data_IF_048956691510
#
_entry.id   IF_048956691510
#
_cell.length_a   1.000
_cell.length_b   1.000
_cell.length_c   1.000
_cell.angle_alpha   90.00
_cell.angle_beta   90.00
_cell.angle_gamma   90.00
#
_symmetry.space_group_name_H-M   'P 1'
#
loop_
_entity.id
_entity.type
_entity.pdbx_description
1 polymer ?
#
# COMPACT_ATOMS: atom_id res chain seq x y z
N UNK A 1 -20.26 27.82 -22.58
CA UNK A 1 -20.27 26.12 -22.25
C UNK A 1 -18.90 25.37 -22.14
N UNK A 2 -18.57 24.88 -21.20
CA UNK A 2 -17.24 24.71 -20.77
C UNK A 2 -16.73 23.34 -22.10
N UNK A 3 -16.14 24.07 -22.81
CA UNK A 3 -15.52 23.21 -23.87
C UNK A 3 -14.16 22.29 -23.38
N UNK A 4 -14.28 20.93 -23.73
CA UNK A 4 -13.32 20.16 -22.89
C UNK A 4 -12.51 19.82 -24.21
N UNK A 5 -11.30 19.54 -24.16
CA UNK A 5 -9.93 18.75 -25.21
C UNK A 5 -9.79 17.50 -25.12
N UNK A 6 -9.70 16.98 -25.81
CA UNK A 6 -9.39 15.40 -25.74
C UNK A 6 -8.79 14.83 -26.59
N UNK A 7 -7.74 13.92 -26.85
CA UNK A 7 -7.06 13.12 -28.04
C UNK A 7 -7.61 11.80 -27.90
N UNK A 8 -8.06 10.89 -29.01
CA UNK A 8 -8.27 9.54 -28.79
C UNK A 8 -6.61 9.04 -30.26
N UNK A 9 -6.14 7.95 -30.00
CA UNK A 9 -5.34 7.36 -30.62
C UNK A 9 -6.25 5.75 -31.50
N UNK A 10 -5.85 6.39 -32.68
CA UNK A 10 -7.34 5.32 -33.37
C UNK A 10 -5.94 4.38 -33.98
N UNK A 11 -6.92 3.01 -34.29
CA UNK A 11 -5.67 2.11 -34.64
C UNK A 11 -6.51 1.38 -36.13
N UNK A 12 -5.74 0.94 -36.85
CA UNK A 12 -6.36 0.56 -37.87
C UNK A 12 -6.67 1.59 -39.50
N UNK A 13 -6.01 2.69 -39.15
CA UNK A 13 -5.88 3.63 -39.86
C UNK A 13 -5.08 3.64 -40.73
N UNK A 14 -5.24 3.42 -41.83
CA UNK A 14 -3.83 3.53 -42.97
C UNK A 14 -4.13 4.41 -44.15
N UNK A 15 -5.06 5.29 -44.43
CA UNK A 15 -5.41 5.68 -45.26
C UNK A 15 -6.20 7.52 -44.77
N UNK A 16 -5.91 8.54 -46.07
CA UNK A 16 -6.17 9.54 -45.99
C UNK A 16 -7.66 9.66 -45.92
N UNK A 17 -8.57 8.68 -46.69
CA UNK A 17 -10.17 8.64 -46.78
C UNK A 17 -10.50 8.15 -45.22
N UNK A 18 -9.69 7.03 -44.48
CA UNK A 18 -10.10 6.67 -43.11
C UNK A 18 -10.05 7.48 -42.31
N UNK A 19 -9.26 8.40 -42.52
CA UNK A 19 -9.09 9.58 -41.39
C UNK A 19 -10.52 10.56 -41.52
N UNK A 20 -10.71 10.83 -42.71
CA UNK A 20 -12.01 11.68 -43.15
C UNK A 20 -13.43 11.11 -42.88
N UNK A 21 -13.35 10.06 -42.79
CA UNK A 21 -14.37 8.89 -42.11
C UNK A 21 -14.73 9.15 -40.58
N UNK A 22 -13.66 8.68 -39.99
CA UNK A 22 -13.33 8.89 -38.87
C UNK A 22 -14.12 10.46 -38.28
N UNK A 23 -13.22 11.64 -39.05
CA UNK A 23 -13.59 12.82 -38.60
C UNK A 23 -14.89 13.31 -38.96
N UNK A 24 -15.17 13.35 -39.94
CA UNK A 24 -17.17 13.17 -40.54
C UNK A 24 -17.98 12.45 -39.50
N UNK A 25 -17.80 11.26 -38.75
CA UNK A 25 -18.75 10.69 -37.91
C UNK A 25 -18.32 11.35 -36.62
N UNK A 26 -17.40 11.65 -36.21
CA UNK A 26 -17.33 12.80 -34.54
C UNK A 26 -17.55 14.22 -34.66
N UNK A 27 -17.39 14.71 -35.85
CA UNK A 27 -18.25 15.83 -36.02
C UNK A 27 -19.81 15.74 -36.16
N UNK A 28 -20.38 14.48 -36.31
CA UNK A 28 -21.60 14.61 -36.42
C UNK A 28 -22.47 13.83 -34.72
N UNK A 29 -21.31 14.18 -33.81
CA UNK A 29 -21.66 13.33 -32.62
C UNK A 29 -22.23 14.33 -32.35
N UNK A 30 -23.38 14.19 -30.92
CA UNK A 30 -23.87 15.54 -30.49
C UNK A 30 -23.19 15.57 -29.36
N UNK A 31 -23.15 17.29 -29.29
CA UNK A 31 -21.89 18.13 -28.19
C UNK A 31 -20.71 18.11 -28.73
N UNK A 32 -20.31 17.57 -29.91
CA UNK A 32 -18.75 18.00 -30.74
C UNK A 32 -19.09 19.20 -31.66
N UNK A 33 -18.09 20.24 -30.70
CA UNK A 33 -17.68 21.14 -31.03
C UNK A 33 -16.93 21.42 -32.59
N UNK A 34 -15.66 20.23 -32.81
CA UNK A 34 -15.03 20.50 -33.76
C UNK A 34 -14.13 19.05 -33.33
N UNK A 35 -13.90 18.65 -34.44
CA UNK A 35 -13.30 17.64 -34.74
C UNK A 35 -12.07 17.31 -36.07
N UNK A 36 -10.45 16.85 -35.63
CA UNK A 36 -9.44 17.06 -36.20
C UNK A 36 -8.76 15.71 -36.38
N UNK A 37 -9.01 15.02 -37.45
CA UNK A 37 -7.87 13.50 -37.77
C UNK A 37 -6.97 13.48 -38.55
N UNK A 38 -5.80 13.12 -37.69
CA UNK A 38 -4.41 13.47 -38.03
C UNK A 38 -4.17 11.62 -38.62
N UNK A 39 -4.17 11.20 -39.41
CA UNK A 39 -3.58 9.69 -39.87
C UNK A 39 -2.42 9.65 -39.64
N UNK A 40 -1.40 10.20 -40.14
CA UNK A 40 0.13 10.44 -39.30
C UNK A 40 0.12 10.28 -38.62
N UNK A 41 -0.52 10.73 -37.65
CA UNK A 41 -0.21 10.78 -35.79
C UNK A 41 -1.30 9.62 -35.13
N UNK A 42 -1.87 8.80 -36.35
CA UNK A 42 -2.58 7.93 -35.80
C UNK A 42 -3.41 9.00 -34.39
N UNK A 43 -4.18 10.06 -34.58
CA UNK A 43 -4.58 10.63 -33.14
C UNK A 43 -5.66 11.51 -34.23
N UNK A 44 -7.20 11.62 -32.74
CA UNK A 44 -8.58 12.39 -33.42
C UNK A 44 -8.03 13.20 -32.36
N UNK A 45 -8.28 14.74 -32.65
CA UNK A 45 -8.40 15.32 -31.39
C UNK A 45 -9.82 16.03 -31.58
N UNK A 46 -10.64 15.94 -30.34
CA UNK A 46 -11.97 16.49 -30.37
C UNK A 46 -12.14 17.74 -29.42
N UNK A 47 -12.76 18.75 -29.88
CA UNK A 47 -13.20 19.61 -28.50
C UNK A 47 -14.66 19.11 -28.48
N UNK A 48 -15.16 19.25 -27.28
CA UNK A 48 -17.45 18.54 -26.81
C UNK A 48 -17.27 19.07 -25.78
N UNK A 49 -18.69 19.79 -25.86
CA UNK A 49 -19.45 20.00 -24.82
C UNK A 49 -19.66 18.51 -23.10
N UNK A 50 -18.83 18.66 -22.15
CA UNK A 50 -18.94 17.11 -21.21
C UNK A 50 -20.35 17.02 -20.61
N UNK A 51 -21.09 18.25 -20.78
CA UNK A 51 -22.77 17.58 -20.58
C UNK A 51 -23.45 17.06 -21.58
N UNK A 52 -23.62 17.20 -22.71
CA UNK A 52 -24.20 16.46 -23.39
C UNK A 52 -23.24 15.27 -24.08
N UNK A 53 -21.82 14.96 -23.87
CA UNK A 53 -21.25 13.99 -24.50
C UNK A 53 -20.03 13.62 -23.65
N UNK A 54 -19.59 12.13 -23.91
CA UNK A 54 -18.35 11.76 -22.97
C UNK A 54 -17.34 11.49 -23.37
N UNK A 55 -16.43 10.82 -22.95
CA UNK A 55 -15.15 9.74 -23.65
C UNK A 55 -15.83 8.94 -24.03
N UNK A 56 -16.10 8.19 -23.34
CA UNK A 56 -17.01 6.72 -24.09
C UNK A 56 -17.67 6.57 -24.84
N UNK A 57 -18.32 7.43 -25.17
CA UNK A 57 -19.51 7.61 -26.21
C UNK A 57 -18.42 8.25 -27.86
N UNK A 58 -17.49 9.11 -27.33
CA UNK A 58 -16.43 9.52 -28.52
C UNK A 58 -15.85 8.63 -29.15
N UNK A 59 -15.53 7.32 -28.11
CA UNK A 59 -15.29 6.27 -28.25
C UNK A 59 -16.05 5.41 -29.50
N UNK A 60 -16.84 4.67 -28.59
CA UNK A 60 -18.31 4.15 -29.13
C UNK A 60 -18.59 4.44 -30.97
N UNK A 61 -18.56 5.83 -31.19
CA UNK A 61 -18.67 6.85 -32.30
C UNK A 61 -17.19 6.42 -33.13
N UNK A 62 -15.67 6.16 -32.81
CA UNK A 62 -15.14 5.89 -33.89
C UNK A 62 -15.22 3.98 -34.14
N UNK A 63 -15.62 3.10 -32.67
CA UNK A 63 -15.72 1.84 -33.09
C UNK A 63 -17.08 1.48 -34.03
N UNK A 64 -18.06 2.20 -34.35
CA UNK A 64 -19.35 2.45 -34.79
C UNK A 64 -18.77 2.60 -36.45
N UNK A 65 -17.64 3.45 -36.53
CA UNK A 65 -17.67 3.47 -37.95
C UNK A 65 -15.90 2.76 -38.06
N UNK A 66 -15.94 1.89 -37.86
CA UNK A 66 -15.50 0.67 -38.17
C UNK A 66 -13.35 0.44 -37.70
N UNK A 67 -13.44 1.60 -37.05
CA UNK A 67 -11.67 1.57 -35.99
C UNK A 67 -12.00 1.59 -34.96
N UNK A 68 -10.51 0.80 -34.30
CA UNK A 68 -10.27 0.99 -33.25
C UNK A 68 -9.76 2.07 -32.35
N UNK A 69 -10.12 2.23 -31.03
CA UNK A 69 -9.25 3.02 -30.11
C UNK A 69 -8.21 2.39 -29.02
N UNK A 70 -6.92 2.97 -29.51
CA UNK A 70 -5.93 2.36 -28.65
C UNK A 70 -5.93 3.04 -26.89
N UNK A 71 -6.28 2.49 -26.49
CA UNK A 71 -6.28 3.43 -24.74
C UNK A 71 -4.89 3.49 -24.33
N UNK A 72 -3.90 4.76 -24.19
CA UNK A 72 -2.49 4.52 -23.65
C UNK A 72 -3.28 4.03 -21.95
N UNK A 73 -2.58 2.66 -21.32
CA UNK A 73 -2.93 2.63 -19.89
C UNK A 73 -1.32 2.10 -19.44
N UNK A 74 -1.22 3.48 -18.33
CA UNK A 74 -0.21 3.45 -17.78
C UNK A 74 -0.26 2.43 -16.25
N UNK A 75 0.49 1.83 -15.46
CA UNK A 75 0.66 1.48 -14.55
C UNK A 75 1.46 2.19 -13.93
N UNK A 76 1.08 2.32 -12.25
CA UNK A 76 1.77 2.94 -11.37
C UNK A 76 1.53 1.99 -9.97
N UNK A 77 2.82 1.60 -9.25
CA UNK A 77 2.35 1.59 -7.54
C UNK A 77 3.15 2.40 -6.94
N UNK A 78 2.25 2.07 -5.77
CA UNK A 78 2.42 4.33 -4.90
C UNK A 78 2.95 3.35 -3.49
N UNK A 79 3.09 4.38 -2.39
CA UNK A 79 2.72 3.49 -1.39
C UNK A 79 1.70 4.59 -0.73
N UNK A 80 0.84 4.15 0.51
CA UNK A 80 0.01 5.11 0.97
C UNK A 80 0.30 4.81 2.74
N UNK A 81 0.03 5.98 3.04
CA UNK A 81 0.77 5.91 4.82
C UNK A 81 -1.06 6.41 5.37
N UNK A 82 -1.23 5.88 6.16
CA UNK A 82 -1.65 6.42 7.38
C UNK A 82 -3.45 4.83 7.39
N UNK A 83 -2.92 3.99 7.08
CA UNK A 83 -3.90 3.55 6.67
C UNK A 83 -3.62 2.32 7.79
N UNK A 84 -4.71 1.88 8.90
CA UNK A 84 -4.70 1.00 10.07
C UNK A 84 -6.00 -0.01 10.45
N UNK A 85 -6.49 -0.35 9.33
CA UNK A 85 -7.66 -1.36 9.14
C UNK A 85 -7.98 -1.58 7.41
N UNK A 86 -8.61 -3.16 7.62
CA UNK A 86 -9.19 -3.22 5.82
C UNK A 86 -10.16 -2.11 5.14
N UNK A 87 -11.04 -1.91 6.41
CA UNK A 87 -12.24 -0.89 5.79
C UNK A 87 -10.84 0.63 4.80
N UNK A 88 -9.82 0.87 5.74
CA UNK A 88 -9.04 1.85 5.24
C UNK A 88 -8.72 1.86 3.70
N UNK A 89 -8.14 0.73 3.41
CA UNK A 89 -7.34 0.46 2.19
C UNK A 89 -8.96 0.35 1.23
N UNK A 90 -9.76 -0.20 2.13
CA UNK A 90 -11.52 -0.54 0.80
C UNK A 90 -11.87 1.04 0.35
N UNK A 91 -11.69 1.64 1.43
CA UNK A 91 -12.06 3.45 1.40
C UNK A 91 -11.05 4.38 0.15
N UNK A 92 -9.93 3.81 0.32
CA UNK A 92 -8.91 4.44 -0.66
C UNK A 92 -9.07 3.89 -2.37
N UNK A 93 -9.22 2.73 -2.47
CA UNK A 93 -9.50 1.86 -3.50
C UNK A 93 -10.70 2.47 -4.05
N UNK A 94 -11.97 2.18 -3.43
CA UNK A 94 -13.28 3.24 -4.17
C UNK A 94 -13.08 4.34 -4.37
N UNK A 95 -12.65 5.02 -3.87
CA UNK A 95 -12.34 7.17 -3.99
C UNK A 95 -11.07 6.71 -5.61
N UNK A 96 -10.40 5.95 -5.24
CA UNK A 96 -9.67 5.95 -6.91
C UNK A 96 -10.65 5.16 -7.74
N UNK A 97 -11.05 4.05 -8.02
CA UNK A 97 -12.04 3.47 -9.00
C UNK A 97 -13.19 4.61 -9.66
N UNK A 98 -13.29 5.47 -8.74
CA UNK A 98 -14.17 6.56 -8.75
C UNK A 98 -13.84 7.70 -9.55
N UNK A 99 -12.36 8.20 -9.89
CA UNK A 99 -12.09 8.98 -10.37
C UNK A 99 -11.95 8.56 -11.98
N UNK A 100 -12.48 10.06 -12.57
CA UNK A 100 -12.27 9.91 -14.36
C UNK A 100 -10.95 9.44 -14.76
N UNK A 101 -10.77 8.57 -15.91
CA UNK A 101 -9.35 8.24 -16.26
C UNK A 101 -8.77 7.11 -15.28
N UNK A 102 -9.32 6.00 -14.30
CA UNK A 102 -8.74 5.65 -13.83
C UNK A 102 -9.45 4.39 -14.27
N UNK A 103 -8.94 3.25 -14.84
CA UNK A 103 -9.14 2.17 -15.35
C UNK A 103 -9.86 0.71 -13.59
N UNK A 104 -8.49 0.94 -13.22
CA UNK A 104 -8.57 0.08 -12.01
C UNK A 104 -7.62 0.44 -10.80
N UNK A 105 -7.99 0.58 -10.03
CA UNK A 105 -7.25 0.40 -8.69
C UNK A 105 -7.17 -0.84 -7.59
N UNK A 106 -6.40 -0.99 -7.41
CA UNK A 106 -6.03 -1.98 -5.91
C UNK A 106 -5.34 -1.47 -4.78
N UNK A 107 -5.53 -1.51 -3.41
CA UNK A 107 -5.58 -1.04 -2.63
C UNK A 107 -4.88 -2.07 -1.38
N UNK A 108 -3.95 -2.36 -0.97
CA UNK A 108 -3.74 -3.34 -0.16
C UNK A 108 -2.64 -2.87 1.52
N UNK A 109 -3.70 -3.47 2.24
CA UNK A 109 -3.20 -3.08 3.69
C UNK A 109 -2.25 -3.62 4.27
N UNK A 110 -1.53 -4.77 3.89
CA UNK A 110 -0.66 -5.89 4.12
C UNK A 110 0.43 -5.37 3.98
N UNK A 111 0.98 -4.95 2.66
CA UNK A 111 1.91 -3.87 2.19
C UNK A 111 1.83 -2.61 2.05
N UNK A 112 1.27 -1.70 2.69
CA UNK A 112 0.85 -0.63 2.49
C UNK A 112 1.23 0.16 1.43
N UNK A 113 1.13 -1.02 -0.02
CA UNK A 113 0.94 -0.46 -1.29
C UNK A 113 -0.50 -0.01 -1.99
N UNK A 114 -0.66 0.21 -2.88
CA UNK A 114 -1.42 0.38 -4.12
C UNK A 114 -1.06 1.02 -5.00
N UNK A 115 -1.53 -0.19 -6.01
CA UNK A 115 -1.68 0.10 -7.80
C UNK A 115 -2.88 0.28 -8.31
N UNK A 116 -2.66 1.26 -9.31
CA UNK A 116 -3.23 1.95 -10.12
C UNK A 116 -3.02 1.68 -11.69
N UNK A 117 -4.15 1.58 -12.80
CA UNK A 117 -3.69 1.13 -14.02
C UNK A 117 -4.63 2.61 -14.70
N UNK A 118 -4.27 3.38 -15.09
CA UNK A 118 -4.86 4.98 -15.37
C UNK A 118 -4.67 5.48 -16.70
N UNK A 119 -5.37 6.12 -17.43
CA UNK A 119 -4.68 6.83 -18.37
C UNK A 119 -4.09 8.39 -18.28
N UNK A 120 -2.68 8.14 -18.48
CA UNK A 120 -1.85 9.16 -18.22
C UNK A 120 -2.03 10.98 -19.38
N UNK A 121 -2.92 10.70 -19.97
CA UNK A 121 -3.24 11.82 -20.69
C UNK A 121 -4.32 12.43 -19.64
N UNK A 122 -5.19 12.06 -19.30
CA UNK A 122 -6.07 12.40 -18.10
C UNK A 122 -5.73 12.33 -16.42
N UNK A 123 -4.95 12.00 -16.33
CA UNK A 123 -4.87 11.62 -14.78
C UNK A 123 -2.95 11.86 -14.50
N UNK A 124 -2.64 12.65 -13.67
CA UNK A 124 -0.77 12.74 -13.33
C UNK A 124 -0.77 12.43 -12.02
N UNK A 125 0.35 11.76 -11.53
CA UNK A 125 0.58 11.17 -10.25
C UNK A 125 0.74 12.42 -9.05
N UNK A 126 0.11 13.66 -9.49
CA UNK A 126 -0.27 14.75 -8.33
C UNK A 126 -1.46 14.29 -8.29
N UNK A 127 -2.74 14.36 -8.95
CA UNK A 127 -3.89 14.13 -9.11
C UNK A 127 -4.41 13.13 -8.00
N UNK A 128 -3.30 11.75 -7.97
CA UNK A 128 -3.47 10.27 -7.26
C UNK A 128 -3.13 11.20 -5.52
N UNK A 129 -2.11 11.94 -5.51
CA UNK A 129 -1.77 12.38 -4.22
C UNK A 129 -3.17 13.43 -3.72
N UNK A 130 -3.73 14.10 -4.33
CA UNK A 130 -5.39 15.10 -4.12
C UNK A 130 -6.23 14.00 -3.67
N UNK A 131 -6.55 12.97 -4.47
CA UNK A 131 -7.61 11.93 -4.36
C UNK A 131 -7.25 11.08 -3.00
N UNK A 132 -5.95 10.62 -2.63
CA UNK A 132 -5.97 9.90 -1.53
C UNK A 132 -6.24 10.89 -0.04
N UNK A 133 -5.84 12.18 -0.45
CA UNK A 133 -5.52 13.35 0.73
C UNK A 133 -7.04 13.43 0.90
N UNK A 134 -7.65 13.82 -0.15
CA UNK A 134 -9.71 13.94 0.38
C UNK A 134 -9.97 12.83 0.66
N UNK A 135 -8.96 11.61 1.03
CA UNK A 135 -9.61 10.53 1.23
C UNK A 135 -9.14 9.95 2.65
N UNK A 136 -8.68 11.07 3.23
CA UNK A 136 -8.17 11.50 4.48
C UNK A 136 -6.48 10.32 4.77
N UNK A 137 -6.12 10.19 3.89
CA UNK A 137 -4.67 9.28 3.83
C UNK A 137 -3.70 9.90 3.07
N UNK A 138 -2.58 9.33 3.23
CA UNK A 138 -1.28 10.56 2.18
C UNK A 138 -0.61 9.24 1.58
N UNK A 139 -0.30 9.67 0.29
CA UNK A 139 0.44 9.23 -0.76
C UNK A 139 1.98 9.78 -0.59
N UNK A 140 2.69 8.60 -0.21
CA UNK A 140 4.18 8.53 0.15
C UNK A 140 5.39 8.75 -0.79
N UNK A 141 5.11 7.90 -1.91
CA UNK A 141 5.99 7.71 -3.07
C UNK A 141 5.05 6.41 -3.99
N UNK A 142 6.01 6.99 -5.24
CA UNK A 142 5.36 6.17 -6.08
C UNK A 142 6.87 5.49 -6.77
N UNK A 143 6.52 4.05 -7.23
CA UNK A 143 7.76 3.09 -7.46
C UNK A 143 8.51 3.39 -8.38
N UNK A 144 8.45 4.64 -9.33
CA UNK A 144 8.82 5.18 -10.23
C UNK A 144 9.81 6.16 -9.67
N UNK A 145 9.94 6.52 -8.76
CA UNK A 145 10.56 7.79 -7.98
C UNK A 145 11.13 6.10 -7.06
N UNK A 146 11.81 5.32 -6.76
CA UNK A 146 11.96 4.26 -6.14
C UNK A 146 13.16 3.52 -7.17
N UNK A 147 13.40 3.56 -8.23
CA UNK A 147 14.02 2.61 -8.91
C UNK A 147 15.80 3.41 -9.24
N UNK A 148 15.72 5.32 -9.09
CA UNK A 148 17.01 5.40 -8.63
C UNK A 148 17.63 5.60 -7.75
N UNK A 149 16.70 4.60 -6.65
CA UNK A 149 17.39 4.38 -5.22
C UNK A 149 17.65 3.19 -4.74
N UNK A 150 17.94 1.68 -5.56
CA UNK A 150 17.73 0.60 -5.49
C UNK A 150 18.56 -0.20 -4.99
N UNK A 151 19.85 0.13 -4.25
CA UNK A 151 20.68 -0.19 -3.83
C UNK A 151 21.68 0.18 -2.50
N UNK A 152 20.46 0.50 -1.52
CA UNK A 152 20.66 1.35 -0.37
C UNK A 152 18.95 1.54 0.54
N UNK A 153 17.48 0.56 -0.32
CA UNK A 153 16.32 1.34 0.21
C UNK A 153 16.00 -0.43 0.83
N UNK A 154 16.27 -1.44 0.36
CA UNK A 154 15.93 -2.95 1.70
C UNK A 154 16.18 -2.56 3.11
N UNK A 155 17.12 -2.46 3.53
CA UNK A 155 18.03 -1.99 4.85
C UNK A 155 17.01 -0.90 5.81
N UNK A 156 16.55 0.16 4.98
CA UNK A 156 15.45 1.35 5.21
C UNK A 156 14.33 1.26 5.36
N UNK A 157 13.79 0.40 4.83
CA UNK A 157 12.38 -0.06 4.82
C UNK A 157 12.14 -1.06 5.91
N UNK A 158 13.50 -1.64 6.12
CA UNK A 158 13.33 -2.82 7.27
C UNK A 158 13.47 -2.07 8.75
N UNK A 159 14.44 -0.86 9.04
CA UNK A 159 14.41 -0.26 9.80
C UNK A 159 13.22 0.63 10.10
N UNK A 160 12.32 0.93 9.08
CA UNK A 160 10.92 1.82 9.25
C UNK A 160 9.64 0.81 9.88
N UNK A 161 9.34 -0.07 9.14
CA UNK A 161 8.75 -1.24 10.09
C UNK A 161 9.12 -1.67 11.39
N UNK A 162 10.19 -1.61 11.68
CA UNK A 162 10.57 -1.73 13.35
C UNK A 162 10.71 -0.59 14.09
N UNK A 163 10.85 0.66 13.22
CA UNK A 163 10.30 1.68 14.13
C UNK A 163 8.77 2.37 14.25
N UNK A 164 8.02 1.41 13.68
CA UNK A 164 6.54 1.93 13.95
C UNK A 164 6.20 1.03 15.03
N UNK A 165 6.62 -0.45 15.36
CA UNK A 165 6.44 -1.51 16.38
C UNK A 165 7.28 -1.04 17.39
N UNK A 166 8.16 -0.14 17.06
CA UNK A 166 8.93 0.37 18.53
C UNK A 166 8.61 1.74 19.30
N UNK A 167 7.76 2.60 18.47
CA UNK A 167 6.66 3.55 18.67
C UNK A 167 5.07 3.28 19.33
N UNK A 168 4.76 2.33 18.83
CA UNK A 168 3.91 0.88 19.58
C UNK A 168 4.38 1.22 20.84
N UNK A 169 5.35 0.23 20.86
CA UNK A 169 5.50 -0.13 21.71
C UNK A 169 5.54 0.68 23.08
N UNK A 170 6.45 1.78 22.84
CA UNK A 170 6.64 2.86 23.76
C UNK A 170 5.74 3.51 24.39
N UNK A 171 4.48 3.67 23.07
CA UNK A 171 2.67 4.28 23.72
C UNK A 171 2.49 3.20 24.67
N UNK A 172 2.57 2.09 24.47
CA UNK A 172 1.21 1.38 24.88
C UNK A 172 2.53 1.46 26.57
N UNK A 173 3.66 1.62 26.39
CA UNK A 173 4.17 1.35 27.95
C UNK A 173 4.27 2.93 28.73
N UNK A 174 4.27 3.75 27.86
CA UNK A 174 3.76 4.90 28.63
C UNK A 174 2.69 4.99 29.09
N UNK A 175 1.82 4.18 28.35
CA UNK A 175 0.07 4.47 28.88
C UNK A 175 -0.17 3.65 30.14
N UNK A 176 0.29 2.68 30.18
CA UNK A 176 -0.06 1.97 31.20
C UNK A 176 1.11 2.16 32.53
N UNK A 177 2.03 3.25 32.06
CA UNK A 177 3.04 3.53 33.11
C UNK A 177 1.75 4.36 34.55
N UNK A 178 1.11 5.07 33.88
CA UNK A 178 0.31 5.67 34.02
C UNK A 178 -0.83 5.10 34.62
N UNK A 179 -1.57 4.30 33.80
CA UNK A 179 -2.69 3.32 34.22
C UNK A 179 -2.38 2.59 35.47
N UNK A 180 -1.56 1.85 35.73
CA UNK A 180 -1.13 0.60 36.13
C UNK A 180 -1.24 1.40 37.71
N UNK A 181 -1.02 2.77 38.19
CA UNK A 181 -1.12 3.61 39.02
C UNK A 181 -2.84 4.28 39.27
N UNK A 182 -3.08 4.30 38.76
CA UNK A 182 -4.77 4.46 38.27
C UNK A 182 -5.57 3.13 38.96
N UNK A 183 -5.33 2.16 38.37
CA UNK A 183 -5.56 0.58 39.00
C UNK A 183 -5.24 0.65 40.17
N UNK A 184 -4.40 0.67 40.37
CA UNK A 184 -4.08 0.48 42.16
C UNK A 184 -4.55 1.10 43.32
N UNK A 185 -4.92 2.12 42.64
CA UNK A 185 -5.74 3.44 43.33
C UNK A 185 -7.26 3.15 43.61
N UNK A 186 -7.74 2.37 42.37
CA UNK A 186 -8.58 2.13 42.66
C UNK A 186 -9.30 0.95 43.18
N UNK A 187 -8.42 0.21 43.89
CA UNK A 187 -8.97 -1.10 44.06
C UNK A 187 -9.58 -1.40 45.65
N UNK A 188 -9.00 0.01 46.57
CA UNK A 188 -9.11 0.49 47.82
C UNK A 188 -10.06 0.73 48.19
N UNK A 189 -10.82 2.07 47.23
CA UNK A 189 -12.01 2.29 46.83
C UNK A 189 -13.14 1.52 46.47
N UNK A 190 -12.91 0.55 45.22
CA UNK A 190 -14.04 -0.30 45.10
C UNK A 190 -14.04 -1.58 45.97
N UNK A 191 -13.27 -1.91 46.74
CA UNK A 191 -13.13 -3.35 47.65
C UNK A 191 -13.75 -2.59 49.06
N UNK A 192 -12.97 -1.83 49.38
CA UNK A 192 -13.11 -1.39 50.85
C UNK A 192 -14.16 0.00 51.22
N UNK A 193 -14.13 0.66 49.90
CA UNK A 193 -14.73 2.41 50.24
C UNK A 193 -14.11 3.30 50.43
N UNK A 194 -12.76 3.30 50.52
CA UNK A 194 -12.52 3.97 50.84
C UNK A 194 -11.52 4.81 50.38
N UNK A 195 -11.93 6.13 50.05
CA UNK A 195 -11.21 7.00 49.31
C UNK A 195 -9.76 7.76 49.72
N UNK A 196 -8.69 7.02 49.64
CA UNK A 196 -7.85 7.80 50.56
C UNK A 196 -6.78 8.92 49.12
N UNK A 197 -6.03 10.22 49.96
CA UNK A 197 -6.27 10.72 50.93
C UNK A 197 -7.88 11.08 51.49
N UNK A 198 -8.61 11.84 50.33
CA UNK A 198 -10.09 11.88 50.49
C UNK A 198 -10.69 11.94 49.25
N UNK A 199 -11.89 12.57 49.01
CA UNK A 199 -12.53 12.34 47.61
C UNK A 199 -12.39 12.61 46.71
N UNK A 200 -12.15 14.44 47.06
CA UNK A 200 -11.37 15.54 46.30
C UNK A 200 -10.31 14.81 45.87
N UNK A 201 -9.06 14.76 45.88
CA UNK A 201 -7.78 14.10 45.72
C UNK A 201 -8.51 13.23 45.23
N UNK A 202 -8.59 12.22 45.33
CA UNK A 202 -9.26 11.00 44.67
C UNK A 202 -9.50 11.09 43.13
N UNK A 203 -10.90 12.08 43.22
CA UNK A 203 -11.13 12.75 41.98
C UNK A 203 -10.74 13.75 41.11
N UNK A 204 -9.62 14.29 41.89
CA UNK A 204 -8.94 15.30 40.78
C UNK A 204 -7.41 14.28 40.42
N UNK A 205 -7.40 13.61 41.24
CA UNK A 205 -6.09 12.41 40.83
C UNK A 205 -6.24 11.75 39.44
N UNK A 206 -7.87 11.15 39.75
CA UNK A 206 -7.95 10.40 38.68
C UNK A 206 -7.92 11.01 37.67
N UNK A 207 -8.27 12.30 37.62
CA UNK A 207 -8.79 13.35 36.35
C UNK A 207 -7.39 13.33 35.70
N UNK A 208 -6.36 13.80 36.40
CA UNK A 208 -4.79 14.33 36.24
C UNK A 208 -4.07 13.04 35.64
N UNK A 209 -4.28 11.80 36.09
CA UNK A 209 -3.42 10.90 35.76
C UNK A 209 -4.07 10.46 34.64
N UNK A 210 -5.56 10.38 33.98
CA UNK A 210 -5.89 10.16 32.80
C UNK A 210 -5.77 10.85 31.80
N UNK A 211 -5.21 12.37 31.81
CA UNK A 211 -4.85 12.89 30.89
C UNK A 211 -3.72 12.16 30.11
N UNK A 212 -2.65 12.33 30.66
CA UNK A 212 -1.63 11.69 29.84
C UNK A 212 -1.59 10.27 29.01
N UNK A 213 -2.80 9.27 29.73
CA UNK A 213 -3.18 8.15 28.97
C UNK A 213 -3.92 8.53 27.43
N UNK A 214 -4.79 9.89 27.52
CA UNK A 214 -6.00 9.90 26.48
C UNK A 214 -5.16 10.93 25.68
N UNK A 215 -4.61 11.88 25.66
CA UNK A 215 -3.73 13.12 25.08
C UNK A 215 -2.91 13.05 24.41
N UNK A 216 -2.12 12.86 25.51
CA UNK A 216 -0.58 12.19 24.68
C UNK A 216 -0.11 11.36 24.33
N UNK A 217 -0.50 10.19 24.70
CA UNK A 217 -0.07 9.05 24.06
C UNK A 217 -1.50 8.32 23.22
N UNK A 218 -2.50 8.45 23.91
CA UNK A 218 -3.55 8.20 22.67
C UNK A 218 -4.45 9.63 21.90
N UNK A 219 -3.53 10.57 21.48
CA UNK A 219 -3.68 11.59 20.47
C UNK A 219 -4.07 11.45 19.52
N UNK A 220 -3.24 10.52 18.57
CA UNK A 220 -3.84 9.82 17.34
C UNK A 220 -5.40 9.32 17.61
N UNK A 221 -5.66 8.36 18.45
CA UNK A 221 -6.77 8.31 18.11
C UNK A 221 -7.63 8.81 18.07
N UNK A 222 -7.74 10.10 19.22
CA UNK A 222 -9.19 11.03 18.23
C UNK A 222 -8.78 11.79 17.79
N UNK A 223 -7.45 12.11 16.40
CA UNK A 223 -7.48 12.88 15.57
C UNK A 223 -7.76 11.63 14.47
N UNK A 224 -7.59 10.62 14.39
CA UNK A 224 -8.43 9.12 13.68
C UNK A 224 -9.10 9.40 13.52
N UNK A 225 -10.16 9.47 14.73
CA UNK A 225 -11.66 9.41 15.06
C UNK A 225 -12.47 10.40 14.45
N UNK A 226 -11.71 11.75 14.48
CA UNK A 226 -12.51 12.85 14.23
C UNK A 226 -12.04 12.84 12.41
N UNK A 227 -11.74 12.74 11.77
CA UNK A 227 -11.00 12.81 10.68
C UNK A 227 -11.98 11.60 10.13
N UNK A 228 -12.74 10.74 10.36
CA UNK A 228 -13.22 9.45 9.79
C UNK A 228 -14.55 9.90 9.95
N UNK A 229 -15.12 10.39 10.92
CA UNK A 229 -16.34 10.97 11.27
C UNK A 229 -16.76 12.20 9.97
N UNK A 230 -15.75 12.89 10.15
CA UNK A 230 -15.53 14.36 9.32
C UNK A 230 -15.54 13.77 7.51
N UNK A 231 -15.58 12.45 7.22
CA UNK A 231 -15.68 12.04 5.83
C UNK A 231 -17.25 11.09 5.74
N UNK A 232 -17.74 10.97 6.96
CA UNK A 232 -18.99 10.47 7.38
C UNK A 232 -18.68 9.01 7.23
N UNK A 233 -17.69 8.75 7.76
CA UNK A 233 -16.98 6.87 8.22
C UNK A 233 -17.10 6.83 9.66
N UNK A 234 -17.58 5.50 10.02
CA UNK A 234 -17.31 5.24 11.17
C UNK A 234 -15.79 3.98 11.63
N UNK A 235 -15.09 4.05 12.23
CA UNK A 235 -13.68 3.00 12.56
C UNK A 235 -13.47 2.70 14.03
N UNK A 236 -13.18 1.87 14.16
CA UNK A 236 -12.46 1.22 15.18
C UNK A 236 -12.41 2.35 16.23
N UNK A 237 -11.83 3.32 15.74
CA UNK A 237 -11.04 4.88 16.97
C UNK A 237 -11.79 6.05 17.07
N UNK A 238 -13.01 5.49 16.16
CA UNK A 238 -14.16 6.56 16.90
C UNK A 238 -15.06 5.92 17.86
N UNK A 239 -15.36 4.52 17.91
CA UNK A 239 -16.25 4.07 19.37
C UNK A 239 -14.94 4.21 20.43
N UNK A 240 -13.78 4.73 20.44
CA UNK A 240 -12.64 4.14 21.65
C UNK A 240 -12.77 5.85 21.91
N UNK A 241 -12.79 6.44 20.88
CA UNK A 241 -12.80 7.91 21.10
C UNK A 241 -14.10 8.37 21.67
N UNK A 242 -15.18 8.37 21.60
CA UNK A 242 -16.61 8.26 22.27
C UNK A 242 -16.42 7.92 23.50
N UNK A 243 -15.99 6.73 23.92
CA UNK A 243 -16.18 5.90 25.10
C UNK A 243 -15.53 6.89 25.72
N UNK A 244 -14.16 6.68 25.55
CA UNK A 244 -13.14 7.21 26.67
C UNK A 244 -13.55 8.98 26.68
N UNK A 245 -14.04 9.63 26.09
CA UNK A 245 -14.31 11.06 25.90
C UNK A 245 -15.29 11.13 26.69
N UNK A 246 -15.82 10.18 26.37
CA UNK A 246 -17.39 10.55 27.59
C UNK A 246 -17.32 9.92 28.96
N UNK A 247 -16.33 8.98 29.36
CA UNK A 247 -16.42 8.72 29.95
C UNK A 247 -15.38 9.56 30.88
N UNK A 248 -14.19 10.41 30.33
CA UNK A 248 -13.52 11.28 31.02
C UNK A 248 -14.40 12.79 31.24
N UNK A 249 -15.09 12.89 30.41
CA UNK A 249 -15.85 14.18 30.97
C UNK A 249 -16.70 13.64 32.06
N UNK A 250 -17.20 12.50 32.99
CA UNK A 250 -17.70 12.31 34.34
C UNK A 250 -16.54 12.82 35.49
N UNK A 251 -15.30 12.96 35.04
CA UNK A 251 -14.58 13.15 35.98
C UNK A 251 -14.57 15.17 36.30
N UNK A 252 -14.60 15.75 35.44
CA UNK A 252 -14.65 17.35 35.63
C UNK A 252 -16.26 17.23 36.20
N UNK A 253 -17.44 17.02 35.64
CA UNK A 253 -18.61 16.62 36.07
C UNK A 253 -19.29 16.76 37.64
N UNK A 254 -18.01 15.70 38.22
CA UNK A 254 -18.41 15.45 39.94
C UNK A 254 -18.37 16.60 40.58
N UNK A 255 -17.82 17.22 40.03
CA UNK A 255 -17.49 19.28 40.60
C UNK A 255 -18.87 19.61 40.79
N UNK A 256 -19.63 19.37 39.75
CA UNK A 256 -20.93 20.06 39.54
C UNK A 256 -22.38 19.51 39.75
N UNK A 257 -21.91 18.14 39.54
CA UNK A 257 -23.37 16.88 39.57
C UNK A 257 -22.87 15.89 40.56
N UNK A 258 -24.17 15.30 41.08
CA UNK A 258 -23.50 14.07 42.20
C UNK A 258 -23.42 12.74 40.98
N UNK A 259 -22.49 12.63 40.05
CA UNK A 259 -22.44 11.91 38.98
C UNK A 259 -21.12 11.13 39.76
N UNK A 260 -20.61 9.61 39.44
CA UNK A 260 -19.44 9.04 39.96
C UNK A 260 -18.48 9.39 38.74
N UNK A 261 -17.23 9.18 39.08
CA UNK A 261 -15.94 9.83 38.65
C UNK A 261 -15.19 8.56 37.94
N UNK A 262 -15.55 8.75 36.14
CA UNK A 262 -15.25 7.66 35.13
C UNK A 262 -14.01 7.90 34.63
N UNK A 263 -13.43 8.78 35.23
CA UNK A 263 -12.19 9.28 34.24
C UNK A 263 -10.81 8.39 34.06
N UNK A 264 -10.92 7.66 35.22
CA UNK A 264 -9.57 6.71 35.27
C UNK A 264 -10.27 5.06 34.79
N UNK A 265 -11.21 4.91 33.96
CA UNK A 265 -11.66 3.80 33.40
C UNK A 265 -11.61 4.28 32.19
N UNK A 266 -11.34 5.70 31.68
CA UNK A 266 -11.49 6.14 30.35
C UNK A 266 -9.86 5.94 30.10
N UNK A 267 -8.61 6.25 30.88
CA UNK A 267 -7.52 5.62 30.37
C UNK A 267 -7.55 4.13 30.35
N UNK A 268 -8.00 3.35 31.17
CA UNK A 268 -7.79 1.83 31.20
C UNK A 268 -8.13 1.15 29.81
N UNK A 269 -9.35 1.72 29.44
CA UNK A 269 -10.02 1.69 27.85
C UNK A 269 -8.84 1.81 26.73
N UNK A 270 -8.51 2.85 27.20
CA UNK A 270 -6.99 3.57 26.01
C UNK A 270 -5.70 2.72 26.63
N UNK A 271 -5.66 2.33 27.46
CA UNK A 271 -4.66 1.30 27.73
C UNK A 271 -4.45 -0.09 27.00
N UNK A 272 -5.93 -0.45 27.07
CA UNK A 272 -5.84 -2.01 26.29
C UNK A 272 -6.26 -1.64 24.80
N UNK A 273 -6.82 -0.53 24.59
CA UNK A 273 -7.03 -0.32 22.79
C UNK A 273 -5.16 0.42 22.31
N UNK A 274 -4.40 0.71 23.01
CA UNK A 274 -3.45 0.55 22.51
C UNK A 274 -2.22 -0.50 22.80
N UNK A 275 -2.68 -1.27 23.42
CA UNK A 275 -1.80 -2.29 23.38
C UNK A 275 -2.55 -3.56 22.56
N UNK A 276 -3.60 -3.55 22.09
CA UNK A 276 -4.64 -4.12 21.21
C UNK A 276 -3.85 -3.76 19.53
N UNK A 277 -3.48 -2.51 19.90
CA UNK A 277 -2.40 -1.58 18.55
C UNK A 277 -1.64 -1.98 18.06
N UNK A 278 -0.24 -2.15 19.63
CA UNK A 278 0.65 -3.00 19.51
C UNK A 278 1.25 -4.35 19.06
N UNK A 279 -0.27 -5.46 19.17
CA UNK A 279 -0.37 -6.63 19.02
C UNK A 279 -0.21 -6.48 17.53
N UNK A 280 -1.33 -5.69 17.12
CA UNK A 280 -1.51 -5.31 15.76
C UNK A 280 -0.65 -4.98 14.39
N UNK A 281 0.33 -4.42 15.31
CA UNK A 281 1.35 -3.28 14.64
C UNK A 281 2.51 -4.94 14.16
N UNK A 282 2.75 -5.70 15.58
CA UNK A 282 3.75 -6.60 15.74
C UNK A 282 3.45 -7.48 14.94
N UNK A 283 2.38 -8.39 14.37
CA UNK A 283 1.57 -9.61 13.71
C UNK A 283 1.83 -9.02 12.01
N UNK A 284 1.07 -7.49 11.63
CA UNK A 284 1.74 -6.58 10.41
C UNK A 284 3.12 -6.62 9.98
N UNK A 285 4.29 -6.70 11.24
CA UNK A 285 5.45 -6.56 10.93
C UNK A 285 6.02 -7.69 10.14
N UNK A 286 5.82 -8.68 11.30
CA UNK A 286 6.20 -10.17 11.29
C UNK A 286 5.59 -10.48 9.90
N UNK A 287 4.21 -10.61 9.68
CA UNK A 287 3.59 -10.97 8.57
C UNK A 287 4.43 -10.47 7.08
N UNK A 288 4.19 -9.24 6.74
CA UNK A 288 5.33 -8.28 5.94
C UNK A 288 6.97 -8.62 5.93
N UNK A 289 7.20 -9.03 6.98
CA UNK A 289 8.74 -9.51 6.69
C UNK A 289 9.13 -10.66 6.06
N UNK A 290 8.25 -12.10 6.72
CA UNK A 290 7.60 -13.11 5.80
C UNK A 290 8.03 -13.20 4.55
N UNK A 291 6.91 -12.38 4.26
CA UNK A 291 6.51 -12.13 2.52
C UNK A 291 8.00 -11.26 1.78
N UNK A 292 8.42 -10.13 2.66
CA UNK A 292 9.96 -9.98 1.57
C UNK A 292 10.85 -10.58 1.61
N UNK A 293 11.21 -11.43 2.45
CA UNK A 293 12.22 -12.41 2.76
C UNK A 293 11.88 -13.56 1.46
N UNK A 294 10.82 -13.83 0.92
CA UNK A 294 10.60 -14.72 -0.36
C UNK A 294 10.71 -14.13 -1.15
N UNK A 295 10.37 -12.62 -1.33
CA UNK A 295 11.22 -11.58 -2.84
C UNK A 295 12.50 -11.56 -2.68
N UNK A 296 13.19 -11.46 -1.69
CA UNK A 296 14.55 -11.07 -1.49
C UNK A 296 15.61 -12.41 -2.03
N UNK A 297 14.80 -13.64 -1.91
CA UNK A 297 15.38 -14.87 -2.39
C UNK A 297 15.39 -14.57 -3.60
N UNK A 298 14.80 -14.26 -4.89
CA UNK A 298 15.57 -13.74 -6.01
C UNK A 298 16.71 -13.34 -6.34
N UNK A 299 17.91 -13.66 -7.52
CA UNK A 299 19.19 -13.18 -7.15
C UNK A 299 18.56 -11.92 -8.38
N UNK A 300 19.73 -10.63 -8.02
CA UNK A 300 19.24 -9.46 -8.38
C UNK A 300 20.32 -8.94 -9.84
N UNK A 301 21.20 -9.99 -9.75
CA UNK A 301 22.03 -10.04 -10.90
C UNK A 301 22.50 -12.14 -11.44
N UNK A 302 22.56 -11.87 -12.87
CA UNK A 302 23.30 -13.18 -13.11
C UNK A 302 24.90 -12.74 -13.93
N UNK A 303 25.33 -14.30 -13.97
CA UNK A 303 26.72 -14.16 -14.60
C UNK A 303 26.50 -14.63 -16.10
N UNK A 304 26.19 -14.14 -17.08
CA UNK A 304 26.29 -14.72 -18.11
C UNK A 304 27.81 -15.01 -19.06
N UNK A 305 27.60 -16.06 -20.26
CA UNK A 305 28.46 -16.04 -20.72
C UNK A 305 28.88 -15.53 -22.29
N UNK A 306 29.25 -14.60 -22.47
CA UNK A 306 28.96 -14.14 -23.83
C UNK A 306 30.31 -14.00 -24.70
N UNK A 307 30.69 -14.72 -26.23
CA UNK A 307 31.76 -14.80 -26.74
C UNK A 307 32.91 -15.56 -25.74
N UNK A 308 32.45 -16.32 -25.02
CA UNK A 308 33.65 -17.11 -23.82
C UNK A 308 33.68 -16.03 -22.76
N UNK A 309 33.42 -14.95 -22.57
CA UNK A 309 33.69 -13.85 -21.38
C UNK A 309 32.79 -13.48 -20.78
N UNK A 310 33.32 -14.19 -19.53
CA UNK A 310 32.15 -13.63 -17.94
C UNK A 310 31.58 -12.03 -17.89
N UNK A 311 30.63 -11.98 -17.91
CA UNK A 311 29.94 -10.70 -17.72
C UNK A 311 28.77 -10.49 -16.91
N UNK A 312 28.72 -10.10 -15.76
CA UNK A 312 27.85 -9.75 -14.56
C UNK A 312 26.51 -8.95 -15.49
N UNK A 313 25.28 -9.08 -15.37
CA UNK A 313 24.03 -8.11 -16.06
C UNK A 313 23.48 -8.69 -14.66
N UNK A 314 22.11 -7.84 -15.03
CA UNK A 314 20.90 -7.35 -14.45
C UNK A 314 19.72 -8.73 -14.53
N UNK A 315 19.06 -9.05 -14.00
CA UNK A 315 18.56 -10.06 -14.13
C UNK A 315 17.27 -10.03 -14.89
N UNK A 316 16.87 -8.37 -14.70
CA UNK A 316 15.94 -7.90 -15.65
C UNK A 316 16.35 -7.65 -17.76
N UNK A 317 18.08 -7.88 -17.71
CA UNK A 317 18.58 -7.47 -19.04
C UNK A 317 18.88 -9.30 -19.37
N UNK A 318 19.01 -10.47 -18.33
CA UNK A 318 19.06 -11.87 -19.11
C UNK A 318 17.48 -12.39 -19.88
N UNK A 319 18.20 -12.31 -21.07
CA UNK A 319 17.17 -12.88 -22.35
C UNK A 319 17.26 -14.69 -22.56
N UNK A 320 16.20 -15.34 -22.97
CA UNK A 320 15.94 -16.74 -23.39
C UNK A 320 16.77 -17.18 -24.34
N UNK A 321 17.87 -17.68 -24.00
CA UNK A 321 19.23 -18.73 -24.65
C UNK A 321 20.44 -17.85 -24.22
N UNK A 322 20.67 -17.04 -23.01
CA UNK A 322 21.76 -16.50 -22.50
C UNK A 322 22.41 -17.97 -21.36
N UNK A 323 23.63 -18.16 -22.03
CA UNK A 323 24.52 -19.34 -21.24
C UNK A 323 24.93 -18.65 -19.77
N UNK A 324 24.34 -19.12 -18.39
CA UNK A 324 24.46 -18.63 -17.28
C UNK A 324 25.37 -19.61 -16.95
N UNK A 325 26.53 -18.51 -16.17
CA UNK A 325 27.53 -19.60 -15.29
C UNK A 325 27.39 -19.46 -13.74
N UNK A 326 26.60 -20.50 -13.07
CA UNK A 326 26.54 -20.63 -11.46
C UNK A 326 27.20 -21.13 -10.45
N UNK A 327 28.13 -19.93 -10.25
CA UNK A 327 29.36 -20.57 -8.99
C UNK A 327 28.57 -21.27 -7.81
N UNK A 328 29.26 -22.46 -7.26
CA UNK A 328 29.24 -22.77 -5.80
C UNK A 328 28.72 -21.87 -5.06
N UNK A 329 27.81 -22.02 -4.56
CA UNK A 329 26.58 -21.08 -2.98
C UNK A 329 26.06 -19.93 -3.80
N UNK A 330 26.38 -20.17 -4.88
CA UNK A 330 25.50 -18.61 -5.80
C UNK A 330 23.63 -19.04 -5.89
N UNK A 331 22.98 -18.30 -5.73
CA UNK A 331 21.65 -18.72 -5.77
C UNK A 331 21.44 -18.64 -7.03
N UNK A 332 20.23 -19.46 -7.69
CA UNK A 332 20.51 -19.44 -9.25
C UNK A 332 19.25 -18.41 -9.36
N UNK A 333 19.64 -17.59 -10.59
CA UNK A 333 19.11 -16.47 -10.94
C UNK A 333 17.76 -16.23 -12.03
N UNK A 334 17.50 -17.75 -12.43
CA UNK A 334 16.05 -17.63 -13.06
C UNK A 334 15.75 -18.94 -13.52
N UNK A 335 14.89 -19.26 -14.03
CA UNK A 335 14.81 -20.48 -14.80
C UNK A 335 15.59 -21.04 -16.05
N UNK A 336 16.01 -22.53 -16.66
CA UNK A 336 16.56 -22.83 -17.24
C UNK A 336 16.73 -23.92 -17.23
N UNK A 337 17.73 -24.35 -18.21
CA UNK A 337 17.93 -25.80 -18.68
C UNK A 337 19.63 -26.28 -18.28
N UNK A 338 19.95 -26.82 -17.31
CA UNK A 338 21.19 -27.11 -17.01
C UNK A 338 22.05 -27.70 -18.48
N UNK A 339 23.12 -27.08 -19.37
CA UNK A 339 23.93 -27.33 -20.96
C UNK A 339 25.22 -27.96 -19.95
N UNK A 340 25.88 -27.52 -19.49
CA UNK A 340 26.82 -28.54 -18.86
C UNK A 340 27.10 -28.45 -17.22
N UNK A 341 27.56 -29.47 -16.64
CA UNK A 341 27.85 -29.80 -15.51
C UNK A 341 27.22 -30.41 -14.30
N UNK A 342 27.82 -30.63 -13.36
CA UNK A 342 26.75 -31.99 -12.30
C UNK A 342 26.92 -31.25 -10.78
N UNK A 343 25.72 -31.22 -10.20
CA UNK A 343 25.64 -30.27 -8.83
C UNK A 343 24.05 -30.73 -7.76
N UNK A 344 24.92 -30.26 -6.51
CA UNK A 344 23.75 -30.29 -5.57
C UNK A 344 22.83 -29.12 -5.25
N UNK A 345 21.58 -29.17 -5.29
CA UNK A 345 20.94 -27.27 -5.05
C UNK A 345 19.71 -28.22 -4.23
N UNK A 346 19.87 -27.26 -3.43
CA UNK A 346 19.02 -26.69 -1.73
C UNK A 346 17.39 -26.17 -2.52
N UNK A 347 16.74 -27.19 -2.65
CA UNK A 347 14.96 -26.85 -2.99
C UNK A 347 14.30 -26.31 -2.01
N UNK A 348 14.63 -26.48 -0.72
CA UNK A 348 13.82 -26.85 0.62
C UNK A 348 12.98 -25.23 0.86
N UNK A 349 13.04 -24.02 0.43
CA UNK A 349 12.33 -23.31 0.26
C UNK A 349 11.56 -23.03 -0.51
N UNK A 350 11.48 -23.75 -1.56
CA UNK A 350 10.27 -23.70 -2.48
C UNK A 350 9.72 -25.18 -2.73
N UNK A 351 10.13 -26.24 -2.55
CA UNK A 351 9.68 -27.42 -2.57
C UNK A 351 9.09 -28.27 -0.89
N UNK A 352 9.53 -27.30 -0.27
CA UNK A 352 9.40 -27.86 1.40
C UNK A 352 10.54 -29.07 1.86
N UNK A 353 10.99 -29.27 1.02
CA UNK A 353 12.11 -31.03 0.93
C UNK A 353 13.65 -30.76 1.86
N UNK A 354 13.60 -31.10 2.70
CA UNK A 354 14.91 -30.31 3.65
C UNK A 354 16.18 -31.48 2.67
N UNK A 355 16.36 -32.01 2.07
CA UNK A 355 17.57 -32.92 1.56
C UNK A 355 17.63 -32.07 0.01
N UNK A 356 19.04 -31.81 -0.35
CA UNK A 356 19.22 -31.62 -1.02
C UNK A 356 19.51 -32.11 -2.65
N UNK A 357 18.63 -32.00 -3.54
CA UNK A 357 18.48 -32.62 -5.13
C UNK A 357 19.52 -32.60 -5.85
N UNK A 358 20.27 -33.57 -6.13
CA UNK A 358 21.04 -33.62 -7.42
C UNK A 358 20.78 -33.67 -8.81
N UNK A 359 21.32 -32.74 -9.44
CA UNK A 359 21.19 -31.85 -10.82
C UNK A 359 22.09 -32.89 -11.37
N UNK A 360 22.04 -33.67 -12.77
CA UNK A 360 22.99 -33.93 -13.49
C UNK A 360 21.96 -33.77 -15.21
N UNK A 361 23.00 -32.96 -15.89
CA UNK A 361 22.25 -33.18 -17.43
C UNK A 361 21.93 -34.45 -18.05
N UNK A 362 20.10 -34.45 -18.43
CA UNK A 362 19.67 -32.97 -19.16
C UNK A 362 19.14 -32.91 -17.69
N UNK A 363 18.60 -31.80 -17.52
CA UNK A 363 18.07 -31.28 -16.27
C UNK A 363 17.07 -29.94 -16.36
N UNK A 364 15.88 -29.69 -15.94
CA UNK A 364 15.50 -28.30 -15.92
C UNK A 364 15.87 -28.08 -14.69
N UNK A 365 15.89 -26.25 -14.33
CA UNK A 365 16.59 -25.60 -13.01
C UNK A 365 15.52 -24.71 -12.84
N UNK A 366 14.74 -24.37 -11.92
CA UNK A 366 13.36 -23.46 -11.22
C UNK A 366 14.07 -22.54 -10.85
N UNK A 367 13.77 -21.18 -10.80
CA UNK A 367 14.13 -19.96 -10.33
C UNK A 367 14.32 -19.64 -8.66
N UNK A 368 13.26 -20.44 -8.04
CA UNK A 368 13.48 -20.81 -6.38
C UNK A 368 14.25 -21.72 -5.95
N UNK A 369 15.29 -22.23 -6.47
CA UNK A 369 16.06 -23.26 -6.34
C UNK A 369 16.97 -22.64 -5.23
N UNK A 370 17.38 -22.52 -4.10
CA UNK A 370 17.77 -21.38 -3.12
C UNK A 370 18.94 -22.26 -2.99
N UNK A 371 20.44 -21.94 -3.69
CA UNK A 371 21.82 -22.01 -3.46
C UNK A 371 22.46 -23.58 -4.25
N UNK A 372 23.47 -23.25 -4.71
CA UNK A 372 24.18 -24.98 -5.32
C UNK A 372 25.26 -24.74 -4.16
N UNK A 373 25.20 -26.38 -3.50
CA UNK A 373 26.44 -26.28 -2.84
C UNK A 373 26.72 -27.55 -3.46
N UNK A 374 28.11 -27.86 -3.24
CA UNK A 374 29.20 -28.76 -3.82
C UNK A 374 29.27 -29.71 -2.86
N UNK A 375 29.33 -30.95 -2.76
CA UNK A 375 30.07 -31.70 -1.88
C UNK A 375 31.54 -32.10 -2.94
N UNK A 376 31.96 -31.19 -2.53
CA UNK A 376 33.79 -32.10 -3.59
C UNK A 376 33.76 -33.81 -2.82
N UNK A 377 33.35 -34.19 -3.54
CA UNK A 377 34.16 -35.83 -3.79
C UNK A 377 35.22 -35.40 -4.19
N UNK A 378 36.46 -35.70 -3.08
CA UNK A 378 37.78 -35.34 -2.99
C UNK A 378 37.75 -37.42 -3.77
N UNK A 379 38.48 -37.25 -4.87
CA UNK A 379 39.51 -38.33 -5.79
C UNK A 379 39.31 -39.70 -5.46
#
# INVERSE_FOLDING_TARGET
MAEKKITLKITDMSCASCSQTVEKALNKAEGVSEAQVNFAAEKAYVTFDPQQNSRDKLIEVVENSGYGVKEEKAKTSFKVGGMTCASCSSAVEKALNKSEGVYQANVNIATEKGSVEYNPEVLSKNDFREIVKNSGYELLSFEDEEVERDSESAEDELSDDMKKVKKAKNKMWGTWAFTIPIMLWMIPEMFFGIAWPNMQIFNLGMIVLAIPPLFVFGRKTFITAYRAVSHGSANMDVLIAMGTGAAFITGPAVFFTPIANYAGVSAMIMAFHLTGRYIEETAKGRASQAIRKLLELGAKTATIIENGNEKEVAIEDVQPGNIMLIKPGEKIPTDGEIVEGKTTVDESMATGESMPVKIEFPHFLFRNKSKVINRQICG
#
